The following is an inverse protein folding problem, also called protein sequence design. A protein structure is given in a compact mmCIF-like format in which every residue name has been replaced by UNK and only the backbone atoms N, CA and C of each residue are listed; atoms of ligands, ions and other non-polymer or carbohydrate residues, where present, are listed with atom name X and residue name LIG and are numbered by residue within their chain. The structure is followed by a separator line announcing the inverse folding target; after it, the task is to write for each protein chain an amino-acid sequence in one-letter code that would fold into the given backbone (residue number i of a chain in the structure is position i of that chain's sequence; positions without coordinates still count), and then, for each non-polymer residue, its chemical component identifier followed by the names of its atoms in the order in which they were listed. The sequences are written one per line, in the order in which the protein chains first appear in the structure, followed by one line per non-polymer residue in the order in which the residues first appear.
data_IF_932358372028
#
_entry.id   IF_932358372028
#
_cell.length_a   1.000
_cell.length_b   1.000
_cell.length_c   1.000
_cell.angle_alpha   90.00
_cell.angle_beta   90.00
_cell.angle_gamma   90.00
#
_symmetry.space_group_name_H-M   'P 1'
#
loop_
_entity.id
_entity.type
_entity.pdbx_description
1 polymer ?
#
# COMPACT_ATOMS: atom_id res chain seq x y z
N UNK A 1 24.56 36.07 -24.74
CA UNK A 1 23.98 36.13 -23.18
C UNK A 1 22.65 35.37 -23.47
N UNK A 2 21.97 35.21 -25.24
CA UNK A 2 21.03 34.87 -24.86
C UNK A 2 20.84 33.46 -25.59
N UNK A 3 21.69 32.69 -25.78
CA UNK A 3 21.96 31.03 -25.70
C UNK A 3 22.09 30.23 -24.22
N UNK A 4 22.68 31.04 -23.86
CA UNK A 4 22.74 30.70 -22.68
C UNK A 4 21.53 30.50 -21.32
N UNK A 5 20.87 31.28 -21.43
CA UNK A 5 19.46 31.42 -20.71
C UNK A 5 18.60 30.63 -21.77
N UNK A 6 18.62 30.41 -22.75
CA UNK A 6 17.80 29.06 -23.45
C UNK A 6 18.40 27.92 -23.51
N UNK A 7 19.44 27.81 -22.98
CA UNK A 7 20.09 26.52 -22.94
C UNK A 7 19.97 25.89 -21.17
N UNK A 8 19.60 27.02 -20.21
CA UNK A 8 19.54 26.98 -18.95
C UNK A 8 18.06 26.55 -18.26
N UNK A 9 17.46 27.33 -19.10
CA UNK A 9 15.41 26.72 -19.33
C UNK A 9 15.18 25.01 -19.82
N UNK A 10 15.83 24.73 -20.95
CA UNK A 10 15.86 23.25 -21.24
C UNK A 10 16.12 22.70 -20.44
N UNK A 11 17.52 22.85 -19.69
CA UNK A 11 18.17 21.87 -18.39
C UNK A 11 16.98 21.92 -17.22
N UNK A 12 16.53 23.28 -16.60
CA UNK A 12 15.75 23.44 -16.06
C UNK A 12 14.35 22.53 -15.57
N UNK A 13 13.89 22.47 -17.11
CA UNK A 13 12.62 21.94 -18.18
C UNK A 13 12.82 20.45 -17.85
N UNK A 14 13.77 19.99 -18.50
CA UNK A 14 14.32 18.63 -18.63
C UNK A 14 14.20 17.92 -17.22
N UNK A 15 14.70 18.38 -16.12
CA UNK A 15 14.67 18.24 -14.41
C UNK A 15 13.47 17.76 -14.07
N UNK A 16 12.57 18.47 -14.31
CA UNK A 16 10.87 18.94 -13.55
C UNK A 16 10.13 17.53 -13.95
N UNK A 17 11.07 16.47 -15.34
CA UNK A 17 9.89 15.67 -15.28
C UNK A 17 10.92 14.03 -15.22
N UNK A 18 11.67 14.08 -14.36
CA UNK A 18 11.85 13.35 -13.51
C UNK A 18 10.47 12.56 -12.15
N UNK A 19 10.05 11.91 -12.27
CA UNK A 19 9.06 10.57 -11.17
C UNK A 19 7.13 11.05 -11.50
N UNK A 20 7.13 11.83 -12.27
CA UNK A 20 5.50 11.56 -12.42
C UNK A 20 4.66 10.44 -12.74
N UNK A 21 4.44 9.76 -12.05
CA UNK A 21 3.22 8.30 -12.37
C UNK A 21 2.48 8.49 -13.28
N UNK A 22 2.16 8.13 -14.12
CA UNK A 22 1.00 8.44 -15.10
C UNK A 22 -0.74 7.99 -14.38
N UNK A 23 -0.90 8.51 -13.93
CA UNK A 23 -2.27 8.04 -13.08
C UNK A 23 -3.41 8.24 -14.17
N UNK A 24 -4.04 6.84 -13.82
CA UNK A 24 -5.37 6.46 -14.69
C UNK A 24 -6.63 6.50 -13.46
N UNK A 25 -7.81 6.85 -14.34
CA UNK A 25 -9.27 6.69 -13.57
C UNK A 25 -8.95 7.50 -12.69
N UNK A 26 -8.86 8.77 -12.46
CA UNK A 26 -9.00 9.72 -11.21
C UNK A 26 -10.06 10.07 -11.34
N UNK A 27 -11.17 10.26 -12.52
CA UNK A 27 -12.58 10.54 -12.42
C UNK A 27 -13.76 9.33 -11.83
N UNK A 28 -13.19 8.30 -11.38
CA UNK A 28 -13.71 7.34 -10.34
C UNK A 28 -13.34 7.72 -9.06
N UNK A 29 -12.78 7.98 -8.49
CA UNK A 29 -11.74 8.52 -7.21
C UNK A 29 -12.99 8.28 -6.77
N UNK A 30 -12.97 7.92 -5.27
CA UNK A 30 -14.17 8.61 -3.71
C UNK A 30 -13.60 9.86 -3.54
N UNK A 31 -14.78 11.08 -3.48
CA UNK A 31 -14.26 12.02 -2.76
C UNK A 31 -13.50 12.20 -1.78
N UNK A 32 -12.67 12.74 -1.91
CA UNK A 32 -11.19 12.58 -0.63
C UNK A 32 -11.60 14.55 -0.16
N UNK A 33 -12.10 14.98 -0.30
CA UNK A 33 -12.49 16.78 0.24
C UNK A 33 -13.09 16.60 1.50
N UNK A 34 -14.37 15.74 0.77
CA UNK A 34 -15.43 15.85 2.03
C UNK A 34 -15.74 14.21 2.68
N UNK A 35 -15.04 13.03 2.57
CA UNK A 35 -14.81 11.85 2.90
C UNK A 35 -14.51 11.75 4.56
N UNK A 36 -14.76 11.25 5.65
CA UNK A 36 -14.55 11.02 6.59
C UNK A 36 -15.41 9.84 7.36
N UNK A 37 -14.69 8.69 7.87
CA UNK A 37 -15.04 7.91 8.66
C UNK A 37 -15.32 8.02 10.14
N UNK A 38 -16.39 7.64 10.51
CA UNK A 38 -16.67 7.89 12.23
C UNK A 38 -16.37 6.32 12.37
N UNK A 39 -15.73 6.48 13.97
CA UNK A 39 -14.74 5.64 15.52
C UNK A 39 -15.86 4.64 15.53
N UNK A 40 -17.31 4.75 15.26
CA UNK A 40 -18.23 3.87 15.18
C UNK A 40 -18.49 2.80 14.64
N UNK A 41 -18.24 3.42 13.22
CA UNK A 41 -18.18 2.65 12.63
C UNK A 41 -16.94 1.25 12.38
N UNK A 42 -15.91 1.94 12.03
CA UNK A 42 -15.03 0.56 12.56
C UNK A 42 -13.59 1.22 13.60
N UNK A 43 -12.79 1.08 14.18
CA UNK A 43 -11.71 0.94 14.86
C UNK A 43 -10.82 1.61 13.78
N UNK A 44 -10.37 2.78 13.94
CA UNK A 44 -9.12 3.42 13.57
C UNK A 44 -7.82 3.34 14.57
N UNK A 45 -7.74 3.03 15.75
CA UNK A 45 -6.28 3.04 16.29
C UNK A 45 -5.69 2.00 16.32
N UNK A 46 -5.64 1.09 15.24
CA UNK A 46 -4.96 0.07 14.52
C UNK A 46 -5.04 -0.17 13.11
N UNK A 47 -5.07 -1.35 12.45
CA UNK A 47 -4.91 -1.33 11.24
C UNK A 47 -5.87 -3.11 10.66
N UNK A 48 -6.46 -3.07 10.07
CA UNK A 48 -7.04 -3.95 9.56
C UNK A 48 -6.49 -5.11 8.42
N UNK A 49 -6.26 -6.83 8.69
CA UNK A 49 -5.92 -7.26 7.88
C UNK A 49 -6.02 -8.34 7.49
N UNK A 50 -5.69 -9.35 6.93
CA UNK A 50 -6.05 -10.44 6.06
C UNK A 50 -5.27 -11.26 5.86
N UNK A 51 -4.88 -12.85 6.22
CA UNK A 51 -3.90 -13.83 6.25
C UNK A 51 -4.54 -14.38 4.80
N UNK A 52 -3.67 -14.95 4.51
CA UNK A 52 -3.15 -15.80 3.06
C UNK A 52 -2.30 -16.59 3.02
N UNK A 53 -1.99 -17.37 2.29
CA UNK A 53 -0.70 -18.00 1.98
C UNK A 53 -0.34 -18.05 0.34
N UNK A 54 0.65 -18.04 0.13
CA UNK A 54 1.49 -18.09 -1.46
C UNK A 54 2.06 -19.35 -1.62
N UNK A 55 2.07 -20.34 -2.35
CA UNK A 55 2.74 -21.12 -2.99
C UNK A 55 3.52 -20.40 -3.83
N UNK A 56 4.72 -21.09 -3.71
CA UNK A 56 6.17 -20.64 -4.39
C UNK A 56 6.44 -21.75 -5.35
N UNK A 57 6.84 -21.36 -6.68
CA UNK A 57 7.58 -22.66 -7.61
C UNK A 57 8.77 -22.13 -7.24
N UNK A 58 9.67 -22.02 -8.65
CA UNK A 58 11.17 -22.18 -8.92
C UNK A 58 11.63 -21.26 -9.29
N UNK A 59 10.95 -20.10 -8.93
CA UNK A 59 11.40 -18.63 -9.02
C UNK A 59 11.02 -17.86 -7.95
N UNK A 60 11.50 -18.01 -6.34
CA UNK A 60 11.43 -17.25 -5.65
C UNK A 60 12.30 -16.27 -5.00
N UNK A 61 11.88 -15.18 -4.10
CA UNK A 61 13.23 -14.42 -3.65
C UNK A 61 14.04 -15.07 -3.36
N UNK A 62 15.24 -14.63 -3.08
CA UNK A 62 16.13 -15.32 -2.23
C UNK A 62 16.38 -15.63 -1.26
N UNK A 63 15.29 -14.85 -0.07
CA UNK A 63 15.36 -14.92 1.23
C UNK A 63 14.32 -16.27 1.39
N UNK A 64 13.09 -16.23 0.47
CA UNK A 64 11.98 -17.23 0.20
C UNK A 64 12.78 -18.77 0.23
N UNK A 65 13.61 -18.64 -1.12
CA UNK A 65 14.14 -19.89 -1.79
C UNK A 65 15.37 -20.76 -0.35
N UNK A 66 15.97 -19.23 0.21
CA UNK A 66 17.20 -19.97 1.19
C UNK A 66 15.68 -20.98 2.36
N UNK A 67 14.53 -20.26 2.51
CA UNK A 67 13.55 -20.96 3.70
C UNK A 67 13.39 -22.29 3.22
N UNK A 68 12.52 -22.06 1.89
CA UNK A 68 12.44 -23.47 0.73
C UNK A 68 13.18 -24.62 0.93
N UNK A 69 14.87 -24.08 0.90
CA UNK A 69 15.78 -25.17 1.00
C UNK A 69 16.44 -25.94 1.92
N UNK A 70 15.78 -25.69 2.96
CA UNK A 70 16.06 -25.47 4.41
C UNK A 70 15.34 -26.52 4.71
N UNK A 71 13.65 -26.06 4.79
CA UNK A 71 12.73 -26.49 5.37
C UNK A 71 11.51 -27.31 4.24
N UNK A 72 12.01 -27.70 2.75
CA UNK A 72 10.96 -28.29 2.51
C UNK A 72 9.84 -27.13 2.45
N UNK A 73 9.47 -26.45 2.74
CA UNK A 73 8.11 -25.44 3.01
C UNK A 73 7.88 -24.56 1.71
N UNK A 74 7.05 -25.06 0.18
CA UNK A 74 6.54 -23.66 -0.47
C UNK A 74 5.35 -23.39 -0.06
N UNK A 75 4.67 -23.00 0.96
CA UNK A 75 3.60 -22.04 1.69
C UNK A 75 3.87 -21.14 2.21
N UNK A 76 4.24 -20.12 1.86
CA UNK A 76 4.49 -18.74 2.89
C UNK A 76 3.30 -17.87 3.23
N UNK A 77 3.17 -18.02 4.53
CA UNK A 77 2.00 -17.07 5.31
C UNK A 77 2.43 -15.33 4.77
N UNK A 78 1.65 -14.46 4.84
CA UNK A 78 1.08 -13.02 4.13
C UNK A 78 0.00 -12.80 4.86
N UNK A 79 0.17 -11.23 5.30
CA UNK A 79 -0.56 -10.52 5.66
C UNK A 79 -1.10 -9.49 3.97
N UNK A 80 -1.92 -8.97 4.07
CA UNK A 80 -2.11 -7.85 3.14
C UNK A 80 -3.12 -7.03 4.52
N UNK A 81 -2.84 -4.98 4.85
CA UNK A 81 -2.91 -4.76 5.52
C UNK A 81 -3.74 -3.18 5.12
N UNK A 82 -4.55 -3.06 5.37
CA UNK A 82 -4.98 -1.73 5.56
C UNK A 82 -4.86 -0.92 7.07
N UNK A 83 -3.96 0.27 7.13
CA UNK A 83 -4.33 1.93 7.64
C UNK A 83 -5.14 2.64 7.28
N UNK A 84 -6.66 2.75 8.08
CA UNK A 84 -7.51 3.64 7.76
C UNK A 84 -7.43 4.39 8.47
N UNK A 85 -7.30 5.77 7.87
CA UNK A 85 -7.69 7.41 8.77
C UNK A 85 -8.92 7.74 8.80
N UNK A 86 -9.27 8.88 9.53
CA UNK A 86 -10.35 9.29 9.95
C UNK A 86 -11.36 10.19 8.90
N UNK A 87 -10.53 10.72 7.81
CA UNK A 87 -10.50 11.55 6.40
C UNK A 87 -10.77 10.80 5.48
N UNK A 88 -10.89 9.17 5.78
CA UNK A 88 -11.16 8.35 4.93
C UNK A 88 -9.95 7.68 4.09
N UNK A 89 -8.93 8.15 4.04
CA UNK A 89 -7.23 8.20 3.39
C UNK A 89 -7.40 6.74 3.86
N UNK A 90 -6.62 6.18 3.35
CA UNK A 90 -5.39 4.61 3.57
C UNK A 90 -4.47 4.33 3.44
N UNK A 91 -3.32 3.57 4.12
CA UNK A 91 -2.41 2.83 3.33
C UNK A 91 -2.59 1.41 3.22
N UNK A 92 -2.79 0.71 1.83
CA UNK A 92 -2.19 -0.68 1.87
C UNK A 92 -0.43 -1.35 2.07
N UNK A 93 -0.78 -2.06 2.71
CA UNK A 93 0.56 -3.01 2.37
C UNK A 93 0.45 -4.07 2.49
N UNK A 94 0.55 -4.71 1.01
CA UNK A 94 0.64 -6.08 0.85
C UNK A 94 1.62 -7.22 0.64
N UNK A 95 1.46 -7.96 0.94
CA UNK A 95 2.83 -9.49 1.00
C UNK A 95 3.44 -9.40 1.62
N UNK A 96 3.06 -9.30 3.20
CA UNK A 96 4.36 -9.01 4.55
C UNK A 96 3.85 -10.33 5.29
N UNK A 97 5.35 -10.84 4.98
CA UNK A 97 5.73 -12.10 5.75
C UNK A 97 6.57 -11.80 6.50
N UNK A 98 6.73 -13.38 7.70
CA UNK A 98 7.64 -13.26 9.32
C UNK A 98 8.87 -13.35 8.44
N UNK A 99 9.51 -13.97 7.28
CA UNK A 99 11.21 -14.06 6.83
C UNK A 99 11.84 -13.14 6.08
N UNK A 100 10.59 -11.73 6.17
CA UNK A 100 11.29 -10.65 5.49
C UNK A 100 12.26 -10.06 6.59
N UNK A 101 13.84 -10.20 5.82
CA UNK A 101 14.94 -9.67 6.02
C UNK A 101 14.64 -7.93 5.92
N UNK A 102 14.33 -6.91 6.66
CA UNK A 102 14.37 -5.36 6.54
C UNK A 102 15.84 -4.76 7.10
N UNK A 103 16.80 -4.26 6.33
CA UNK A 103 17.91 -4.10 7.19
C UNK A 103 17.42 -2.66 7.92
N UNK A 104 16.90 -2.59 8.58
CA UNK A 104 15.95 -1.57 9.36
C UNK A 104 15.66 -2.19 10.77
N UNK A 105 15.77 -3.37 11.08
CA UNK A 105 15.62 -3.85 12.31
C UNK A 105 15.68 -5.14 12.34
N UNK A 106 16.25 -5.84 13.53
CA UNK A 106 16.93 -7.08 13.84
C UNK A 106 15.61 -7.96 14.54
N UNK A 107 15.06 -8.36 13.80
CA UNK A 107 13.77 -9.32 14.55
C UNK A 107 14.31 -10.34 15.69
N UNK A 108 13.79 -10.81 16.39
CA UNK A 108 14.05 -12.03 17.28
C UNK A 108 14.09 -13.42 16.70
N UNK A 109 13.05 -13.51 15.48
CA UNK A 109 12.47 -14.72 15.05
C UNK A 109 12.48 -14.08 13.46
N UNK A 110 12.37 -15.59 12.62
CA UNK A 110 12.71 -15.20 11.20
C UNK A 110 11.42 -16.48 10.87
N UNK A 111 9.96 -16.40 10.77
CA UNK A 111 9.36 -17.69 11.43
C UNK A 111 8.26 -17.51 9.75
N UNK A 112 7.96 -18.73 9.20
CA UNK A 112 7.05 -18.82 8.83
C UNK A 112 5.47 -18.69 9.08
N UNK A 113 5.18 -17.63 10.20
CA UNK A 113 4.04 -17.42 11.04
C UNK A 113 3.23 -15.91 10.77
N UNK A 114 1.77 -16.02 10.63
CA UNK A 114 1.00 -14.79 11.05
C UNK A 114 1.91 -13.41 11.85
N UNK A 115 2.09 -14.35 13.42
CA UNK A 115 2.54 -13.26 13.80
C UNK A 115 3.57 -13.39 13.85
N UNK A 116 4.48 -13.93 13.38
CA UNK A 116 6.07 -13.23 12.81
C UNK A 116 6.11 -12.07 11.41
N UNK A 117 4.73 -12.16 10.68
CA UNK A 117 4.50 -11.18 9.78
C UNK A 117 3.88 -10.04 10.66
N UNK A 118 3.11 -9.75 11.74
CA UNK A 118 2.46 -8.88 12.35
C UNK A 118 4.02 -7.99 12.82
N UNK A 119 4.86 -9.22 13.52
CA UNK A 119 6.38 -7.91 14.00
C UNK A 119 7.07 -7.34 13.07
N UNK A 120 6.33 -8.17 11.62
CA UNK A 120 7.32 -7.25 10.56
C UNK A 120 6.86 -5.58 10.43
N UNK A 121 5.55 -5.53 10.94
CA UNK A 121 4.52 -4.37 10.71
C UNK A 121 4.86 -3.65 11.90
N UNK A 122 4.79 -3.78 13.29
CA UNK A 122 5.72 -3.24 14.53
C UNK A 122 6.71 -2.89 14.38
N UNK A 123 8.17 -3.71 13.42
CA UNK A 123 9.09 -2.90 12.97
C UNK A 123 9.38 -1.95 11.91
N UNK A 124 8.25 -2.28 11.08
CA UNK A 124 8.31 -1.18 9.79
C UNK A 124 8.06 0.13 10.57
N UNK A 125 6.66 0.54 11.85
CA UNK A 125 6.12 1.01 12.24
C UNK A 125 7.13 2.30 13.25
N UNK A 126 8.01 1.50 13.60
CA UNK A 126 9.03 2.04 14.62
C UNK A 126 9.92 2.49 13.89
N UNK A 127 10.41 2.02 12.99
CA UNK A 127 11.17 2.37 11.81
C UNK A 127 11.27 3.87 11.31
N UNK A 128 9.93 4.17 10.67
CA UNK A 128 9.52 5.59 10.61
C UNK A 128 9.84 6.62 11.56
N UNK A 129 9.68 5.86 12.59
CA UNK A 129 10.67 7.55 13.55
C UNK A 129 12.19 7.44 13.53
N UNK A 130 12.80 6.78 12.96
CA UNK A 130 13.97 6.31 12.95
C UNK A 130 14.75 7.95 12.81
N UNK A 131 15.85 7.98 13.55
CA UNK A 131 16.74 9.33 12.75
C UNK A 131 17.52 9.07 11.87
N UNK A 132 18.07 7.99 11.38
CA UNK A 132 18.43 7.85 10.19
C UNK A 132 17.94 7.29 9.15
N UNK A 133 18.62 8.69 8.01
CA UNK A 133 17.86 8.53 7.16
C UNK A 133 17.29 7.49 6.06
N UNK A 134 18.40 6.52 6.16
CA UNK A 134 18.63 4.96 5.12
C UNK A 134 17.79 4.66 5.59
N UNK A 135 17.37 3.83 7.30
CA UNK A 135 16.16 2.96 7.88
C UNK A 135 15.33 3.81 7.45
N UNK A 136 14.96 5.41 7.43
CA UNK A 136 13.49 5.74 7.41
C UNK A 136 13.03 5.58 5.82
N UNK A 137 14.02 5.61 4.77
CA UNK A 137 13.71 5.78 3.92
C UNK A 137 13.29 4.25 3.21
N UNK A 138 14.50 3.40 3.86
CA UNK A 138 14.39 1.72 3.04
C UNK A 138 12.97 1.24 3.84
N UNK A 139 12.47 1.53 4.85
CA UNK A 139 11.93 0.55 5.94
C UNK A 139 10.65 1.38 6.50
N UNK A 140 10.28 2.70 6.34
CA UNK A 140 8.99 3.56 5.84
C UNK A 140 8.19 3.55 5.34
N UNK A 141 7.42 4.28 4.95
CA UNK A 141 6.11 4.43 4.43
C UNK A 141 6.39 5.56 3.60
N UNK A 142 6.60 5.08 2.02
CA UNK A 142 6.93 6.34 1.35
C UNK A 142 6.15 7.41 1.22
N UNK A 143 5.80 8.58 1.71
CA UNK A 143 5.09 10.14 1.06
C UNK A 143 4.66 10.26 -0.03
N UNK A 144 5.98 9.97 -0.71
CA UNK A 144 5.75 10.58 -2.08
C UNK A 144 5.02 9.81 -3.61
N UNK A 145 5.36 8.40 -3.20
CA UNK A 145 4.27 7.78 -3.87
C UNK A 145 2.94 7.67 -3.89
N UNK A 146 2.06 7.59 -5.09
CA UNK A 146 0.80 6.94 -4.82
C UNK A 146 0.42 5.68 -4.97
N UNK A 147 1.42 4.79 -4.76
CA UNK A 147 1.55 3.31 -4.71
C UNK A 147 1.23 3.10 -3.38
N UNK A 148 -0.03 1.62 -3.41
CA UNK A 148 -0.91 1.41 -2.39
C UNK A 148 -1.17 2.40 -1.19
N UNK A 149 -1.59 3.97 -2.12
CA UNK A 149 -2.46 4.98 -1.42
C UNK A 149 -3.56 5.31 -1.53
N UNK A 150 -4.79 5.08 -1.09
CA UNK A 150 -6.05 5.26 -1.52
C UNK A 150 -6.80 5.80 -0.39
N UNK A 151 -7.89 5.41 -0.62
CA UNK A 151 -9.94 5.69 0.07
C UNK A 151 -10.11 4.56 0.05
N UNK A 152 -10.92 5.19 1.32
CA UNK A 152 -12.59 4.07 2.38
C UNK A 152 -13.50 5.08 2.06
N UNK A 153 -14.80 4.71 1.69
CA UNK A 153 -15.79 5.07 1.85
C UNK A 153 -16.74 4.11 2.89
N UNK A 154 -17.87 4.41 3.73
CA UNK A 154 -18.70 3.98 4.14
C UNK A 154 -20.02 5.03 3.96
N UNK A 155 -20.74 3.89 3.92
CA UNK A 155 -22.30 4.10 3.21
C UNK A 155 -23.08 2.94 4.48
N UNK A 156 -23.85 3.47 5.39
CA UNK A 156 -24.36 2.20 5.94
C UNK A 156 -23.35 1.27 6.64
N UNK A 157 -23.59 -0.13 6.15
CA UNK A 157 -22.88 -1.14 6.31
C UNK A 157 -22.02 -1.95 5.15
N UNK A 158 -22.20 -0.94 3.78
CA UNK A 158 -21.31 -1.14 2.71
C UNK A 158 -19.85 -0.30 3.45
N UNK A 159 -18.97 -1.00 2.82
CA UNK A 159 -17.78 -0.51 2.51
C UNK A 159 -16.75 -0.58 1.18
N UNK A 160 -16.39 1.06 0.79
CA UNK A 160 -15.72 -0.01 -0.39
C UNK A 160 -14.42 1.44 0.13
N UNK A 161 -13.06 0.44 -0.62
CA UNK A 161 -11.88 0.44 -0.68
C UNK A 161 -11.35 0.99 -2.11
N UNK A 162 -11.29 1.94 -2.18
CA UNK A 162 -9.72 2.37 -3.54
C UNK A 162 -8.54 2.12 -3.04
N UNK A 163 -7.70 1.95 -4.02
CA UNK A 163 -5.97 2.19 -4.01
C UNK A 163 -5.55 1.77 -5.21
N UNK A 164 -4.31 2.86 -5.23
CA UNK A 164 -3.62 2.92 -6.54
C UNK A 164 -2.51 1.88 -6.51
N UNK A 165 -2.38 0.88 -7.66
CA UNK A 165 -1.29 0.24 -7.68
C UNK A 165 -0.27 0.59 -8.60
N UNK A 166 1.02 0.66 -8.25
CA UNK A 166 2.39 1.38 -9.47
C UNK A 166 2.20 -0.62 -10.44
N UNK A 167 2.06 -0.19 -11.82
CA UNK A 167 2.70 -1.28 -12.43
C UNK A 167 3.98 -0.63 -13.00
N UNK A 168 5.21 -1.90 -13.47
CA UNK A 168 6.51 -0.99 -13.65
C UNK A 168 5.94 -1.50 -15.32
N UNK A 169 6.03 -0.45 -16.21
CA UNK A 169 6.20 -0.66 -17.61
C UNK A 169 7.17 -1.37 -18.22
N UNK A 170 7.01 -2.03 -19.01
CA UNK A 170 8.52 -2.16 -19.77
C UNK A 170 9.29 -1.02 -20.74
N UNK A 171 10.35 -0.74 -20.37
CA UNK A 171 10.95 0.86 -20.37
C UNK A 171 11.14 0.81 -22.05
N UNK A 172 11.16 -0.11 -23.04
CA UNK A 172 10.80 0.04 -24.21
C UNK A 172 9.98 -0.08 -25.10
N UNK A 173 8.49 -0.05 -23.96
CA UNK A 173 7.43 0.41 -24.65
C UNK A 173 6.71 1.38 -24.04
N UNK A 174 6.99 2.03 -22.65
CA UNK A 174 6.85 3.11 -22.14
C UNK A 174 7.49 3.37 -21.09
N UNK A 175 8.31 4.72 -21.53
CA UNK A 175 9.27 4.85 -20.34
C UNK A 175 8.63 5.60 -18.72
N UNK A 176 7.33 5.44 -18.49
CA UNK A 176 6.57 6.19 -17.45
C UNK A 176 5.94 4.65 -16.70
N UNK A 177 6.02 4.67 -15.23
CA UNK A 177 5.18 3.55 -14.72
C UNK A 177 4.12 4.56 -14.78
N UNK A 178 2.85 3.99 -14.29
CA UNK A 178 1.59 3.84 -14.38
C UNK A 178 1.13 3.39 -13.12
N UNK A 179 0.28 4.45 -12.50
CA UNK A 179 -0.49 4.03 -11.48
C UNK A 179 -2.16 3.55 -12.01
N UNK A 180 -2.56 2.22 -11.77
CA UNK A 180 -3.53 2.07 -11.84
C UNK A 180 -4.91 2.16 -11.00
N UNK A 181 -5.72 2.22 -10.94
CA UNK A 181 -7.15 2.41 -9.49
C UNK A 181 -7.58 1.14 -9.40
N UNK A 182 -7.52 0.70 -7.93
CA UNK A 182 -8.67 -0.62 -7.44
C UNK A 182 -9.75 -0.73 -6.60
N UNK A 183 -10.76 -1.33 -7.19
CA UNK A 183 -11.72 -0.89 -5.92
C UNK A 183 -11.96 -2.02 -5.34
N UNK A 184 -12.16 -2.26 -4.19
CA UNK A 184 -12.73 -3.31 -3.26
C UNK A 184 -14.28 -2.71 -2.59
N UNK A 185 -14.81 -3.75 -3.08
CA UNK A 185 -16.23 -3.54 -2.08
C UNK A 185 -16.55 -4.99 -1.13
N UNK A 186 -17.21 -4.27 -0.19
CA UNK A 186 -17.56 -5.70 0.71
C UNK A 186 -18.29 -4.80 1.78
N UNK A 187 -18.71 -5.40 3.19
CA UNK A 187 -19.70 -5.76 3.85
C UNK A 187 -18.73 -5.24 5.84
N UNK A 188 -19.47 -4.20 6.39
CA UNK A 188 -19.09 -4.12 7.59
C UNK A 188 -19.60 -5.05 8.31
N UNK A 189 -19.08 -6.15 8.94
CA UNK A 189 -19.54 -7.12 10.04
C UNK A 189 -19.35 -7.05 11.82
N UNK A 190 -18.58 -5.87 12.07
CA UNK A 190 -18.56 -5.44 13.51
C UNK A 190 -17.18 -4.06 13.20
N UNK A 191 -17.29 -3.53 14.20
CA UNK A 191 -16.41 -2.36 14.52
C UNK A 191 -14.87 -2.83 14.77
N UNK A 192 -14.80 -4.11 14.49
CA UNK A 192 -13.02 -4.77 13.98
C UNK A 192 -13.28 -5.57 12.93
N UNK A 193 -14.41 -5.53 12.16
CA UNK A 193 -14.17 -6.60 10.98
C UNK A 193 -14.90 -6.41 9.90
N UNK A 194 -14.66 -6.37 8.67
CA UNK A 194 -15.69 -6.56 7.08
C UNK A 194 -15.05 -7.49 6.56
N UNK A 195 -15.84 -7.59 5.49
CA UNK A 195 -15.77 -8.96 4.26
C UNK A 195 -15.39 -8.18 3.18
N UNK A 196 -14.92 -8.31 2.48
CA UNK A 196 -14.43 -7.68 1.10
C UNK A 196 -15.70 -8.93 0.55
N UNK A 197 -16.40 -8.44 -0.64
CA UNK A 197 -16.88 -9.53 -1.86
C UNK A 197 -16.29 -9.51 -3.31
N UNK A 198 -15.96 -8.32 -3.64
CA UNK A 198 -15.33 -8.22 -5.04
C UNK A 198 -13.97 -7.12 -5.14
N UNK A 199 -13.46 -7.55 -6.22
CA UNK A 199 -12.59 -6.48 -6.38
C UNK A 199 -12.61 -6.20 -7.52
N UNK A 200 -12.62 -4.66 -8.19
CA UNK A 200 -12.73 -4.46 -9.56
C UNK A 200 -10.84 -3.79 -9.71
N UNK A 201 -10.38 -4.18 -10.77
CA UNK A 201 -9.55 -4.03 -11.85
C UNK A 201 -10.01 -2.39 -13.30
N UNK A 202 -9.39 -1.30 -12.72
CA UNK A 202 -10.34 -0.23 -13.61
C UNK A 202 -9.59 -0.78 -15.00
N UNK A 203 -8.17 -1.03 -14.49
CA UNK A 203 -7.13 -1.08 -16.21
C UNK A 203 -8.12 -2.09 -17.23
N UNK A 204 -8.94 -3.32 -16.34
CA UNK A 204 -9.10 -4.45 -17.48
C UNK A 204 -10.52 -4.58 -17.48
N UNK A 205 -11.38 -3.55 -16.52
CA UNK A 205 -12.58 -2.95 -16.38
C UNK A 205 -13.11 -5.24 -15.61
N UNK A 206 -11.73 -5.40 -15.44
CA UNK A 206 -12.27 -6.59 -14.47
C UNK A 206 -12.63 -7.36 -13.52
N UNK A 207 -14.27 -7.49 -13.69
CA UNK A 207 -14.63 -7.86 -11.49
C UNK A 207 -14.38 -9.06 -11.32
N UNK A 208 -14.03 -9.63 -10.02
CA UNK A 208 -13.17 -10.55 -9.51
C UNK A 208 -14.51 -10.22 -7.96
N UNK A 209 -14.86 -11.66 -7.99
CA UNK A 209 -15.78 -12.53 -6.68
C UNK A 209 -14.84 -12.97 -6.00
N UNK A 210 -14.77 -12.16 -4.50
CA UNK A 210 -14.09 -11.97 -3.60
C UNK A 210 -14.85 -12.83 -2.57
N UNK A 211 -14.00 -13.00 -1.27
CA UNK A 211 -14.77 -13.45 0.07
C UNK A 211 -13.60 -13.18 1.12
N UNK A 212 -12.56 -12.00 1.14
CA UNK A 212 -11.35 -11.65 2.26
C UNK A 212 -12.28 -11.32 3.58
N UNK A 213 -11.72 -11.77 4.39
CA UNK A 213 -12.07 -11.34 5.98
C UNK A 213 -10.89 -10.61 6.47
N UNK A 214 -11.33 -9.74 6.50
CA UNK A 214 -10.65 -8.20 7.45
C UNK A 214 -10.96 -8.28 8.56
N UNK A 215 -9.63 -8.64 9.57
CA UNK A 215 -10.16 -8.32 11.20
C UNK A 215 -9.25 -7.32 11.61
N UNK A 216 -9.65 -6.76 13.01
CA UNK A 216 -8.87 -6.18 13.09
C UNK A 216 -7.37 -5.95 14.24
N UNK A 217 -6.55 -5.45 13.97
CA UNK A 217 -5.18 -5.72 15.42
C UNK A 217 -5.20 -4.21 15.64
N UNK A 218 -5.15 -3.86 17.02
CA UNK A 218 -4.85 -2.86 17.79
C UNK A 218 -3.51 -2.12 17.82
N UNK A 219 -2.82 -1.10 17.14
CA UNK A 219 -1.44 -0.43 17.86
C UNK A 219 -1.81 0.77 18.40
N UNK A 220 -0.35 1.06 18.63
CA UNK A 220 0.11 2.16 18.90
C UNK A 220 0.40 3.47 18.14
N UNK A 221 0.74 2.73 17.00
CA UNK A 221 1.32 3.68 16.17
C UNK A 221 0.89 3.16 14.39
N UNK A 222 0.43 4.73 13.74
CA UNK A 222 0.36 4.18 12.13
C UNK A 222 1.61 4.85 11.62
N UNK A 223 1.22 4.41 10.16
CA UNK A 223 2.23 5.16 9.39
C UNK A 223 1.71 6.72 9.44
N UNK A 224 2.64 7.73 9.54
CA UNK A 224 2.83 9.12 9.71
C UNK A 224 2.92 9.61 8.47
N UNK A 225 1.73 9.58 7.61
CA UNK A 225 2.02 10.13 6.43
C UNK A 225 0.52 10.94 6.37
N UNK A 226 0.92 11.89 5.61
CA UNK A 226 -0.29 13.03 5.62
C UNK A 226 -1.13 12.43 3.98
N UNK A 227 -2.88 12.63 3.73
CA UNK A 227 -3.56 12.29 3.32
C UNK A 227 -2.81 12.41 1.54
N UNK A 228 -2.38 11.92 1.22
CA UNK A 228 -1.56 12.00 -0.20
C UNK A 228 -2.64 12.84 -1.55
N UNK A 229 -3.84 12.44 -1.48
CA UNK A 229 -4.92 13.00 -2.36
C UNK A 229 -5.18 14.53 -1.67
N UNK A 230 -5.43 14.84 -0.69
CA UNK A 230 -5.48 16.27 -0.13
C UNK A 230 -4.16 16.77 -0.29
N UNK A 231 -2.96 16.49 -0.28
CA UNK A 231 -1.79 17.26 -0.66
C UNK A 231 -1.24 16.91 -2.07
N UNK A 232 -1.90 16.65 -2.63
CA UNK A 232 -1.65 16.70 -4.49
C UNK A 232 -2.72 17.09 -4.90
N UNK A 233 -4.02 18.08 -4.71
CA UNK A 233 -5.06 17.81 -4.66
C UNK A 233 -5.15 18.28 -6.44
N UNK A 234 -4.42 19.64 -6.96
CA UNK A 234 -4.60 19.96 -8.70
C UNK A 234 -3.80 18.43 -9.38
N UNK A 235 -3.62 17.59 -8.86
CA UNK A 235 -3.05 15.95 -9.44
C UNK A 235 -4.72 15.93 -9.74
N UNK A 236 -5.72 15.69 -9.07
CA UNK A 236 -6.81 14.98 -9.04
C UNK A 236 -7.97 15.61 -9.61
N UNK A 237 -8.09 17.03 -9.42
CA UNK A 237 -8.97 17.82 -9.86
C UNK A 237 -8.47 18.01 -11.44
#
# INVERSE_FOLDING_TARGET
MRNRILLTIIIVLTFYSCGIFKTHHKDKLIDFENNSINNQSLKLNGYYYTEFEFEFGENSPPFIDDYIRKTGIKKIKYLSVFFIYEDGFIIKVGGINGLSHFYCAEKDTYENTYESAHKTIELMLKSQNSSERRTKRICGFSPKDIGDKGLAEIDNNNIKVQFYSIEMQNPTKDSFNSAYLYELNGTIKSDTSFVIKSEMEFRTNKKRTENKIFKFRQTDQKPNIENYFKSNINRFN
#
